data_IF_271636883434
#
_entry.id   IF_271636883434
#
_cell.length_a   1.000
_cell.length_b   1.000
_cell.length_c   1.000
_cell.angle_alpha   90.00
_cell.angle_beta   90.00
_cell.angle_gamma   90.00
#
_symmetry.space_group_name_H-M   'P 1'
#
loop_
_entity.id
_entity.type
_entity.pdbx_description
1 polymer ?
#
# COMPACT_ATOMS: atom_id res chain seq x y z
N UNK A 1 3.83 6.14 -13.74
CA UNK A 1 3.81 6.02 -15.21
C UNK A 1 2.79 7.75 -15.35
N UNK A 2 3.36 8.04 -16.67
CA UNK A 2 2.49 9.72 -16.88
C UNK A 2 1.24 8.98 -18.21
N UNK A 3 1.27 7.29 -18.77
CA UNK A 3 0.06 7.28 -19.25
C UNK A 3 0.14 5.72 -19.62
N UNK A 4 -0.90 5.10 -19.70
CA UNK A 4 -1.52 3.58 -19.70
C UNK A 4 -0.03 2.85 -20.81
N UNK A 5 -0.31 3.51 -21.44
CA UNK A 5 0.99 3.25 -22.61
C UNK A 5 2.45 2.98 -22.32
N UNK A 6 2.86 3.59 -21.15
CA UNK A 6 4.58 3.60 -20.60
C UNK A 6 4.18 2.75 -18.89
N UNK A 7 2.82 2.80 -18.66
CA UNK A 7 2.17 1.81 -17.90
C UNK A 7 2.26 -0.44 -18.05
N UNK A 8 1.98 -0.07 -18.97
CA UNK A 8 2.21 -0.77 -19.81
C UNK A 8 3.51 -2.30 -20.34
N UNK A 9 4.55 -0.70 -20.44
CA UNK A 9 5.90 -0.63 -21.11
C UNK A 9 6.67 -1.31 -19.75
N UNK A 10 6.80 -0.55 -18.59
CA UNK A 10 7.11 -0.62 -17.16
C UNK A 10 6.61 -2.12 -16.45
N UNK A 11 5.47 -2.68 -17.01
CA UNK A 11 4.71 -3.43 -16.50
C UNK A 11 3.98 -3.75 -15.36
N UNK A 12 3.17 -2.24 -15.02
CA UNK A 12 2.70 -1.76 -13.90
C UNK A 12 1.22 -2.44 -14.74
N UNK A 13 0.44 -2.53 -15.83
CA UNK A 13 -0.22 -2.56 -16.54
C UNK A 13 0.03 -4.51 -17.09
N UNK A 14 -1.07 -5.27 -17.17
CA UNK A 14 -0.67 -6.76 -18.13
C UNK A 14 -0.87 -6.88 -19.38
N UNK A 15 -0.58 -6.68 -20.78
CA UNK A 15 -0.81 -7.22 -21.91
C UNK A 15 -2.13 -8.16 -21.81
N UNK A 16 -3.33 -8.25 -22.57
CA UNK A 16 -4.29 -8.86 -22.54
C UNK A 16 -5.29 -9.15 -21.62
N UNK A 17 -5.22 -8.59 -20.38
CA UNK A 17 -5.66 -8.38 -19.24
C UNK A 17 -6.17 -7.47 -18.85
N UNK A 18 -5.28 -6.24 -18.60
CA UNK A 18 -5.77 -4.73 -18.35
C UNK A 18 -6.01 -4.47 -19.77
N UNK A 19 -6.81 -3.11 -19.91
CA UNK A 19 -7.88 -2.48 -20.78
C UNK A 19 -7.15 -1.25 -20.69
N UNK A 20 -7.17 -0.42 -21.95
CA UNK A 20 -6.95 1.20 -21.96
C UNK A 20 -7.88 1.53 -22.35
N UNK A 21 -8.41 2.55 -22.54
CA UNK A 21 -9.41 3.00 -22.74
C UNK A 21 -8.82 4.97 -23.35
N UNK A 22 -8.97 4.68 -24.36
CA UNK A 22 -8.30 6.31 -25.14
C UNK A 22 -9.46 7.40 -24.87
N UNK A 23 -10.65 7.08 -24.91
CA UNK A 23 -11.67 8.12 -24.89
C UNK A 23 -12.72 8.11 -22.98
N UNK A 24 -11.80 8.85 -22.42
CA UNK A 24 -12.84 9.14 -21.30
C UNK A 24 -14.28 9.20 -21.48
N UNK A 25 -14.55 10.11 -22.09
CA UNK A 25 -15.95 9.99 -21.68
C UNK A 25 -17.09 8.47 -21.81
N UNK A 26 -16.02 7.35 -22.71
CA UNK A 26 -16.14 6.13 -22.84
C UNK A 26 -15.82 5.27 -21.42
N UNK A 27 -15.13 5.65 -20.73
CA UNK A 27 -14.62 5.06 -19.55
C UNK A 27 -15.45 4.17 -18.85
N UNK A 28 -17.04 4.44 -18.50
CA UNK A 28 -18.19 4.71 -17.49
C UNK A 28 -18.31 3.20 -18.54
N UNK A 29 -18.70 3.34 -19.71
CA UNK A 29 -19.67 2.44 -20.82
C UNK A 29 -18.58 1.17 -20.94
N UNK A 30 -17.13 0.81 -21.11
CA UNK A 30 -16.30 0.37 -21.06
C UNK A 30 -16.12 -0.61 -19.90
N UNK A 31 -16.23 0.30 -18.42
CA UNK A 31 -16.01 -0.36 -17.31
C UNK A 31 -17.47 -1.18 -17.36
N UNK A 32 -18.34 -0.64 -17.77
CA UNK A 32 -20.06 -1.59 -17.02
C UNK A 32 -19.76 -2.69 -18.28
N UNK A 33 -19.46 -2.78 -19.48
CA UNK A 33 -19.43 -3.50 -20.62
C UNK A 33 -18.11 -5.07 -19.87
N UNK A 34 -17.31 -4.79 -19.65
CA UNK A 34 -16.19 -5.10 -18.99
C UNK A 34 -16.99 -5.86 -17.39
N UNK A 35 -17.29 -5.27 -16.84
CA UNK A 35 -18.31 -6.02 -15.57
C UNK A 35 -19.42 -7.36 -16.06
N UNK A 36 -20.14 -7.02 -17.24
CA UNK A 36 -21.19 -8.16 -17.93
C UNK A 36 -20.30 -8.74 -18.65
N UNK A 37 -18.93 -8.68 -19.17
CA UNK A 37 -18.64 -9.79 -20.05
C UNK A 37 -18.02 -10.56 -18.97
N UNK A 38 -17.21 -10.33 -17.86
CA UNK A 38 -16.80 -11.11 -16.70
C UNK A 38 -17.85 -11.89 -15.80
N UNK A 39 -18.92 -11.63 -16.13
CA UNK A 39 -19.95 -12.01 -15.00
C UNK A 39 -20.81 -13.20 -16.05
N UNK A 40 -20.65 -13.11 -17.24
CA UNK A 40 -21.52 -13.83 -18.34
C UNK A 40 -20.28 -14.96 -18.20
N UNK A 41 -18.61 -15.03 -18.48
CA UNK A 41 -17.71 -15.62 -18.31
C UNK A 41 -17.48 -16.64 -17.15
N UNK A 42 -18.47 -16.30 -15.87
CA UNK A 42 -18.69 -16.86 -14.70
C UNK A 42 -18.28 -16.69 -13.88
N UNK A 43 -17.23 -14.94 -13.74
CA UNK A 43 -16.45 -14.63 -12.62
C UNK A 43 -16.99 -15.24 -10.92
N UNK A 44 -15.64 -15.35 -10.43
CA UNK A 44 -16.40 -15.53 -9.09
C UNK A 44 -15.15 -14.90 -8.22
N UNK A 45 -15.38 -13.96 -7.35
CA UNK A 45 -14.71 -13.37 -6.33
C UNK A 45 -13.44 -14.50 -5.78
N UNK A 46 -12.07 -14.11 -5.88
CA UNK A 46 -11.17 -14.55 -5.60
C UNK A 46 -11.34 -15.25 -3.84
N UNK A 47 -10.65 -16.66 -3.59
CA UNK A 47 -10.57 -16.76 -1.75
C UNK A 47 -10.47 -15.84 -1.24
N UNK A 48 -10.67 -15.57 0.33
CA UNK A 48 -9.79 -15.04 0.98
C UNK A 48 -8.27 -15.56 1.00
N UNK A 49 -6.88 -14.81 0.69
CA UNK A 49 -5.54 -15.46 1.60
C UNK A 49 -5.64 -15.50 2.98
N UNK A 50 -5.13 -16.68 3.69
CA UNK A 50 -4.75 -17.31 5.08
C UNK A 50 -3.62 -17.76 4.70
N UNK A 51 -2.81 -17.33 3.71
CA UNK A 51 -1.49 -17.98 3.41
C UNK A 51 -0.07 -17.20 3.49
N UNK A 52 -0.30 -16.26 3.87
CA UNK A 52 0.61 -15.38 3.69
C UNK A 52 1.78 -15.40 5.03
N UNK A 53 2.40 -15.21 4.02
CA UNK A 53 4.43 -15.93 4.83
C UNK A 53 4.66 -14.12 5.29
N UNK A 54 4.45 -14.08 6.88
CA UNK A 54 5.19 -12.85 7.40
C UNK A 54 6.53 -12.93 7.94
N UNK A 55 7.26 -12.03 8.03
CA UNK A 55 8.71 -11.51 8.17
C UNK A 55 9.27 -11.74 9.41
N UNK A 56 8.31 -11.43 9.94
CA UNK A 56 8.39 -11.28 11.78
C UNK A 56 9.15 -10.43 12.75
N UNK A 57 9.62 -10.69 14.03
CA UNK A 57 10.28 -10.05 15.28
C UNK A 57 12.07 -10.10 14.13
N UNK A 58 12.58 -10.38 13.76
CA UNK A 58 13.68 -10.59 13.32
C UNK A 58 13.96 -9.67 11.95
N UNK A 59 12.91 -10.06 11.20
CA UNK A 59 12.92 -8.94 9.83
C UNK A 59 12.72 -7.39 10.68
N UNK A 60 11.17 -7.06 11.54
CA UNK A 60 11.16 -6.20 11.69
C UNK A 60 12.24 -5.08 13.03
N UNK A 61 13.28 -6.04 13.66
CA UNK A 61 14.48 -5.30 14.37
C UNK A 61 15.63 -4.95 13.24
N UNK A 62 15.87 -5.39 11.57
CA UNK A 62 16.23 -5.51 10.26
C UNK A 62 15.67 -4.30 10.22
N UNK A 63 14.77 -3.59 10.14
CA UNK A 63 14.02 -2.89 9.26
C UNK A 63 14.31 -1.58 10.40
N UNK A 64 14.30 -1.66 11.77
CA UNK A 64 14.38 -0.58 12.39
C UNK A 64 15.24 -0.44 12.55
N UNK A 65 16.47 -1.12 12.66
CA UNK A 65 17.92 -0.86 12.12
C UNK A 65 18.27 0.52 11.24
N UNK A 66 17.63 -0.38 10.05
CA UNK A 66 17.84 0.61 8.95
C UNK A 66 17.41 2.10 8.91
N UNK A 67 15.99 2.23 9.48
CA UNK A 67 15.38 3.34 9.67
C UNK A 67 15.89 3.90 10.59
N UNK A 68 16.47 3.76 11.75
CA UNK A 68 17.14 4.54 12.51
C UNK A 68 18.61 4.96 12.52
N UNK A 69 19.43 4.05 11.52
CA UNK A 69 20.81 4.55 10.15
C UNK A 69 20.53 5.57 9.47
N UNK A 70 19.12 5.53 8.52
CA UNK A 70 18.53 6.57 7.99
C UNK A 70 18.52 7.86 8.98
N UNK A 71 17.88 8.18 9.82
CA UNK A 71 17.48 9.23 10.65
C UNK A 71 19.04 9.68 10.82
N UNK A 72 19.64 9.01 11.33
CA UNK A 72 21.26 9.46 12.38
C UNK A 72 22.10 10.06 11.23
N UNK A 73 22.03 9.54 9.99
CA UNK A 73 22.59 10.08 8.16
C UNK A 73 21.84 11.61 7.88
N UNK A 74 20.38 11.45 8.92
CA UNK A 74 19.66 13.25 8.65
C UNK A 74 19.43 12.77 7.40
N UNK A 75 18.81 11.80 6.29
CA UNK A 75 18.31 11.27 5.44
C UNK A 75 16.67 11.11 5.34
N UNK A 76 16.03 11.47 6.63
CA UNK A 76 14.56 11.34 7.29
C UNK A 76 14.28 12.15 8.35
N UNK A 77 13.49 12.66 8.59
CA UNK A 77 12.97 13.18 9.83
C UNK A 77 12.54 12.11 10.87
N UNK A 78 12.45 12.66 12.11
CA UNK A 78 11.89 11.71 13.45
C UNK A 78 10.29 11.37 13.11
N UNK A 79 10.07 12.03 12.03
CA UNK A 79 8.24 12.04 11.85
C UNK A 79 8.14 10.48 10.58
N UNK A 80 9.10 10.87 9.85
CA UNK A 80 9.32 9.63 8.89
C UNK A 80 9.78 8.57 9.37
N UNK A 81 10.66 8.32 10.58
CA UNK A 81 10.66 7.59 10.80
C UNK A 81 9.86 6.51 11.42
N UNK A 82 9.26 7.46 12.33
CA UNK A 82 8.34 7.00 12.87
C UNK A 82 6.62 5.98 12.36
N UNK A 83 6.91 6.79 11.07
CA UNK A 83 6.20 6.11 9.99
C UNK A 83 6.52 4.89 9.02
N UNK A 84 7.59 4.82 8.84
CA UNK A 84 8.88 3.96 8.24
C UNK A 84 8.93 2.78 9.52
N UNK A 85 8.81 2.56 10.83
CA UNK A 85 8.59 1.95 11.86
C UNK A 85 7.24 1.35 11.99
N UNK A 86 6.10 2.22 11.96
CA UNK A 86 4.54 1.59 11.37
C UNK A 86 4.49 0.86 10.22
N UNK A 87 5.10 1.12 9.21
CA UNK A 87 5.19 0.54 7.65
C UNK A 87 5.56 -0.71 7.94
N UNK A 88 6.94 -1.02 8.79
CA UNK A 88 7.36 -2.33 8.61
C UNK A 88 7.00 -2.94 9.41
N UNK A 89 6.51 -2.57 10.94
CA UNK A 89 5.44 -3.42 12.05
C UNK A 89 4.61 -4.07 11.09
N UNK A 90 3.59 -3.54 9.88
CA UNK A 90 2.35 -4.15 9.82
C UNK A 90 3.17 -5.29 8.64
N UNK A 91 3.98 -4.77 7.44
CA UNK A 91 4.61 -5.71 7.05
C UNK A 91 5.14 -6.90 7.21
N UNK A 92 5.73 -6.33 8.49
CA UNK A 92 6.46 -7.95 9.20
C UNK A 92 5.16 -8.82 9.55
N UNK A 93 3.88 -8.43 9.80
CA UNK A 93 3.01 -9.49 10.62
C UNK A 93 2.77 -8.88 12.20
N UNK A 94 3.48 -7.28 12.65
CA UNK A 94 3.42 -7.21 14.04
C UNK A 94 4.48 -8.39 14.48
N UNK A 95 4.70 -8.18 15.99
CA UNK A 95 5.71 -8.58 16.94
C UNK A 95 5.52 -10.45 17.18
N UNK A 96 5.33 -11.06 16.13
CA UNK A 96 5.46 -12.17 15.75
C UNK A 96 6.83 -13.02 15.84
N UNK A 97 6.85 -13.33 16.87
CA UNK A 97 8.58 -13.83 17.35
C UNK A 97 9.33 -15.17 16.18
N UNK A 98 8.20 -15.26 14.98
CA UNK A 98 9.09 -15.89 14.03
C UNK A 98 7.93 -15.96 12.67
N UNK A 99 8.65 -16.15 11.13
CA UNK A 99 7.84 -15.98 10.07
C UNK A 99 6.71 -17.06 10.07
N UNK A 100 5.68 -16.77 10.31
CA UNK A 100 3.91 -17.40 10.36
C UNK A 100 3.52 -16.77 9.43
N UNK A 101 2.63 -17.89 8.88
CA UNK A 101 1.32 -18.08 7.68
C UNK A 101 -0.02 -17.29 8.92
N UNK A 102 -0.63 -16.00 7.76
CA UNK A 102 -1.39 -15.41 8.52
C UNK A 102 -2.85 -14.61 7.32
N UNK A 103 -3.76 -14.23 7.87
CA UNK A 103 -4.66 -14.25 6.46
C UNK A 103 -4.15 -12.78 6.65
N UNK A 104 -4.84 -12.24 5.14
CA UNK A 104 -4.98 -11.00 4.61
C UNK A 104 -5.68 -9.94 5.68
N UNK A 105 -6.88 -10.42 5.92
CA UNK A 105 -7.54 -9.45 7.33
C UNK A 105 -6.88 -9.30 8.28
N UNK A 106 -5.75 -10.49 8.65
CA UNK A 106 -4.74 -9.63 10.44
C UNK A 106 -4.21 -8.50 10.05
N UNK A 107 -2.96 -8.87 8.32
CA UNK A 107 -2.48 -7.47 8.12
C UNK A 107 -3.04 -6.68 7.71
N UNK A 108 -4.61 -6.71 7.44
CA UNK A 108 -5.15 -5.46 6.94
C UNK A 108 -5.32 -4.54 8.53
N UNK A 109 -5.73 -5.39 9.45
CA UNK A 109 -5.97 -5.21 10.68
C UNK A 109 -4.59 -4.11 11.46
N UNK A 110 -3.64 -5.03 11.58
CA UNK A 110 -2.32 -4.36 11.99
C UNK A 110 -2.40 -3.14 11.13
N UNK A 111 -2.32 -3.01 9.75
CA UNK A 111 -2.05 -1.55 9.09
C UNK A 111 -3.04 -0.16 9.40
N UNK A 112 -4.60 -1.13 9.78
CA UNK A 112 -5.85 -0.16 10.30
C UNK A 112 -5.06 0.63 11.47
N UNK A 113 -4.73 -0.45 12.54
CA UNK A 113 -3.81 -0.40 13.91
C UNK A 113 -2.60 1.15 13.94
N UNK A 114 -1.90 0.74 12.57
CA UNK A 114 -0.84 1.40 12.71
C UNK A 114 -1.53 3.10 11.96
N UNK A 115 -2.04 2.90 11.07
CA UNK A 115 -2.77 4.16 10.37
C UNK A 115 -3.77 5.13 11.58
N UNK A 116 -4.59 4.75 12.10
CA UNK A 116 -5.33 5.28 13.53
C UNK A 116 -4.10 5.88 14.54
N UNK A 117 -3.17 5.20 15.06
CA UNK A 117 -2.06 5.50 15.81
C UNK A 117 -1.11 6.56 15.15
N UNK A 118 -1.02 6.55 13.87
CA UNK A 118 -0.68 7.81 13.02
C UNK A 118 -1.56 8.90 13.16
N UNK A 119 -2.89 9.02 13.10
CA UNK A 119 -3.76 9.73 13.15
C UNK A 119 -4.45 10.65 13.99
N UNK A 120 -3.56 9.94 15.48
CA UNK A 120 -3.24 10.81 16.36
C UNK A 120 -1.93 11.73 16.34
N UNK A 121 -0.98 11.66 15.36
CA UNK A 121 -0.14 13.00 15.37
C UNK A 121 -0.05 13.69 14.81
N UNK A 122 0.00 14.87 15.40
CA UNK A 122 0.21 16.06 14.75
C UNK A 122 1.01 16.37 13.66
N UNK A 123 1.55 15.97 13.33
CA UNK A 123 2.68 16.29 12.06
C UNK A 123 1.70 15.39 10.82
N UNK A 124 1.62 14.00 11.20
CA UNK A 124 0.78 13.56 9.94
C UNK A 124 -0.66 13.98 9.79
N UNK A 125 -1.50 14.78 11.14
CA UNK A 125 -2.64 15.44 10.27
C UNK A 125 -2.39 16.72 9.35
N UNK A 126 -1.17 17.70 9.68
CA UNK A 126 -0.80 18.46 9.24
C UNK A 126 -0.62 18.15 7.05
N UNK A 127 0.50 16.65 7.64
CA UNK A 127 0.79 15.96 6.14
C UNK A 127 -0.76 15.85 5.18
N UNK A 128 -1.63 15.37 5.99
CA UNK A 128 -2.99 15.18 5.12
C UNK A 128 -3.79 16.37 5.03
N UNK A 129 -4.13 17.13 5.67
CA UNK A 129 -4.16 18.19 5.44
C UNK A 129 -3.82 19.18 4.47
N UNK A 130 -1.96 19.18 4.67
CA UNK A 130 -1.62 19.93 3.47
C UNK A 130 -1.92 18.79 1.77
N UNK A 131 -1.66 17.52 2.05
CA UNK A 131 -2.11 17.15 0.93
C UNK A 131 -3.46 17.33 0.31
N UNK A 132 -4.54 17.28 1.08
CA UNK A 132 -5.99 17.75 0.47
C UNK A 132 -6.19 19.59 -0.10
N UNK A 133 -5.36 19.93 0.88
CA UNK A 133 -5.47 21.87 0.52
C UNK A 133 -4.43 22.05 -0.43
N UNK A 134 -3.31 21.22 -1.05
CA UNK A 134 -2.78 21.65 -2.26
C UNK A 134 -1.95 20.65 -2.98
N UNK A 135 -2.64 19.37 -2.90
CA UNK A 135 -2.51 18.13 -4.26
C UNK A 135 -0.67 17.89 -4.16
N UNK A 136 0.31 18.35 -2.85
CA UNK A 136 1.27 17.93 -2.95
C UNK A 136 1.97 17.46 -1.39
N UNK A 137 2.79 16.74 -1.47
CA UNK A 137 3.46 15.85 -0.24
C UNK A 137 4.17 17.17 0.90
N UNK A 138 3.72 17.14 2.03
CA UNK A 138 4.30 17.81 3.03
C UNK A 138 5.69 17.43 3.96
N UNK A 139 6.60 18.08 3.95
CA UNK A 139 8.08 17.31 5.18
C UNK A 139 7.92 18.09 6.00
N UNK A 140 7.47 17.84 7.29
CA UNK A 140 7.79 18.50 8.68
C UNK A 140 8.27 17.49 9.67
#
# INVERSE_FOLDING_TARGET
>A
ATSAGEAFNVGLLRPGVDRMVVNQKRLLAEAKATVLDLDRAGYSQPSERNDIMTLGRSALGTFTIGVESFKAGGYISEHDALIAKKVAFAICGGDLSMPTKVSEQYLLDLEREAFLSLCGEKKSLERIQHMLQKGKPLRN
#
